data_IF_914579927125
#
_entry.id   IF_914579927125
#
_cell.length_a   1.000
_cell.length_b   1.000
_cell.length_c   1.000
_cell.angle_alpha   90.00
_cell.angle_beta   90.00
_cell.angle_gamma   90.00
#
_symmetry.space_group_name_H-M   'P 1'
#
loop_
_entity.id
_entity.type
_entity.pdbx_description
1 polymer ?
#
# COMPACT_ATOMS: atom_id res chain seq x y z
N UNK A 1 21.55 -1.69 -25.61
CA UNK A 1 19.78 -1.05 -25.32
C UNK A 1 19.70 -1.56 -23.98
N UNK A 2 19.78 -1.42 -22.60
CA UNK A 2 19.24 -2.33 -21.56
C UNK A 2 18.15 -1.80 -21.00
N UNK A 3 17.20 -2.50 -21.23
CA UNK A 3 16.08 -1.80 -20.47
C UNK A 3 16.03 -1.81 -18.82
N UNK A 4 16.23 -0.50 -18.14
CA UNK A 4 16.67 -1.05 -16.82
C UNK A 4 15.07 -1.24 -16.05
N UNK A 5 15.59 -1.83 -15.28
CA UNK A 5 14.55 -2.69 -14.52
C UNK A 5 13.88 -1.36 -13.44
N UNK A 6 12.89 -0.88 -13.83
CA UNK A 6 12.39 0.36 -12.76
C UNK A 6 11.96 -0.06 -11.60
N UNK A 7 12.98 -0.26 -10.33
CA UNK A 7 12.43 -0.86 -8.39
C UNK A 7 10.70 0.09 -8.58
N UNK A 8 9.85 -0.74 -8.18
CA UNK A 8 8.75 -0.33 -7.70
C UNK A 8 8.65 0.18 -6.71
N UNK A 9 7.72 1.34 -6.88
CA UNK A 9 7.57 2.35 -5.73
C UNK A 9 7.00 2.08 -4.51
N UNK A 10 6.84 2.23 -3.53
CA UNK A 10 6.47 1.91 -1.93
C UNK A 10 4.87 1.57 -2.12
N UNK A 11 4.29 2.66 -2.99
CA UNK A 11 2.70 2.60 -3.15
C UNK A 11 2.49 1.38 -4.01
N UNK A 12 3.60 1.33 -5.00
CA UNK A 12 2.74 0.02 -6.03
C UNK A 12 3.17 -1.50 -5.18
N UNK A 13 4.29 -1.46 -3.87
CA UNK A 13 4.14 -2.37 -3.10
C UNK A 13 3.31 -2.54 -2.09
N UNK A 14 2.43 -1.47 -1.80
CA UNK A 14 1.69 -1.11 -0.52
C UNK A 14 0.27 -1.91 -1.92
N UNK A 15 -0.43 -1.38 -2.75
CA UNK A 15 -1.44 -1.83 -3.79
C UNK A 15 -1.16 -3.93 -4.12
N UNK A 16 -0.03 -4.13 -4.52
CA UNK A 16 0.26 -5.72 -3.86
C UNK A 16 -0.17 -6.49 -2.97
N UNK A 17 0.31 -5.53 -1.49
CA UNK A 17 0.10 -6.21 -0.54
C UNK A 17 -1.37 -6.51 -0.40
N UNK A 18 -1.84 -5.29 -0.09
CA UNK A 18 -3.71 -5.09 -0.46
C UNK A 18 -4.01 -6.68 -1.27
N UNK A 19 -4.14 -6.27 -2.58
CA UNK A 19 -4.62 -7.39 -3.24
C UNK A 19 -4.03 -8.50 -3.13
N UNK A 20 -2.97 -8.99 -2.77
CA UNK A 20 -2.83 -10.30 -2.21
C UNK A 20 -3.59 -10.81 -1.04
N UNK A 21 -3.62 -9.65 0.26
CA UNK A 21 -4.09 -9.76 1.42
C UNK A 21 -5.79 -10.32 1.07
N UNK A 22 -7.05 -9.54 0.50
CA UNK A 22 -7.72 -9.57 -0.30
C UNK A 22 -8.09 -10.87 -0.88
N UNK A 23 -7.19 -11.53 -1.67
CA UNK A 23 -7.24 -12.30 -3.17
C UNK A 23 -7.89 -11.82 -3.94
N UNK A 24 -8.58 -12.77 -4.95
CA UNK A 24 -9.45 -12.33 -6.27
C UNK A 24 -9.99 -10.58 -5.29
N UNK A 25 -10.35 -9.81 -6.01
CA UNK A 25 -10.81 -8.32 -4.99
C UNK A 25 -11.42 -7.57 -7.15
N UNK A 26 -11.91 -6.45 -6.17
CA UNK A 26 -12.36 -5.19 -7.15
C UNK A 26 -11.26 -3.59 -7.02
N UNK A 27 -11.37 -3.09 -8.15
CA UNK A 27 -10.33 -2.07 -7.60
C UNK A 27 -11.45 -0.97 -6.47
N UNK A 28 -12.65 -1.17 -6.17
CA UNK A 28 -12.85 -0.64 -5.18
C UNK A 28 -13.10 -0.97 -3.69
N UNK A 29 -12.99 -2.29 -3.64
CA UNK A 29 -12.45 -2.91 -2.55
C UNK A 29 -11.80 -2.98 -1.98
N UNK A 30 -10.70 -3.26 -2.95
CA UNK A 30 -8.81 -2.49 -2.68
C UNK A 30 -8.50 -1.18 -2.28
N UNK A 31 -9.52 0.19 -2.97
CA UNK A 31 -9.36 1.21 -2.04
C UNK A 31 -10.17 1.98 -0.63
N UNK A 32 -11.20 0.84 -0.39
CA UNK A 32 -11.99 0.66 0.52
C UNK A 32 -10.88 -0.17 1.50
N UNK A 33 -10.38 -0.96 1.47
CA UNK A 33 -9.41 -1.54 2.59
C UNK A 33 -8.40 -0.37 2.55
N UNK A 34 -7.23 -0.03 1.95
CA UNK A 34 -6.45 0.82 1.99
C UNK A 34 -6.62 2.06 2.95
N UNK A 35 -7.98 2.56 2.57
CA UNK A 35 -8.58 3.85 3.12
C UNK A 35 -9.10 3.21 4.89
N UNK A 36 -9.32 2.29 5.30
CA UNK A 36 -9.33 1.43 6.35
C UNK A 36 -8.18 0.77 7.72
N UNK A 37 -7.40 0.64 6.63
CA UNK A 37 -5.40 -0.03 7.19
C UNK A 37 -4.86 1.06 7.34
N UNK A 38 -4.34 1.95 6.19
CA UNK A 38 -2.98 2.41 6.26
C UNK A 38 -2.96 4.06 5.62
N UNK A 39 -4.53 4.36 5.19
CA UNK A 39 -4.62 5.34 3.96
C UNK A 39 -5.02 6.84 5.51
N UNK A 40 -5.02 6.60 6.48
CA UNK A 40 -4.48 7.44 7.55
C UNK A 40 -2.80 8.06 7.65
N UNK A 41 -2.15 7.45 7.10
CA UNK A 41 -0.91 7.60 6.81
C UNK A 41 -0.44 7.39 5.49
N UNK A 42 -0.69 6.43 5.02
CA UNK A 42 -0.51 7.29 3.48
C UNK A 42 -1.66 7.55 2.51
N UNK A 43 -1.79 8.46 2.37
CA UNK A 43 -3.39 9.17 1.69
C UNK A 43 -2.71 8.88 0.10
N UNK A 44 -3.41 7.83 -0.43
CA UNK A 44 -3.15 7.68 -1.98
C UNK A 44 -4.09 8.47 -2.81
N UNK A 45 -3.83 9.49 -3.62
CA UNK A 45 -4.78 9.83 -4.56
C UNK A 45 -5.64 9.11 -6.11
N UNK A 46 -6.98 9.34 -5.79
CA UNK A 46 -7.71 8.40 -6.96
C UNK A 46 -7.52 8.21 -8.15
N UNK A 47 -6.23 9.06 -8.61
CA UNK A 47 -5.78 8.55 -10.41
C UNK A 47 -4.63 8.12 -10.24
N UNK A 48 -3.86 8.07 -8.94
CA UNK A 48 -2.63 7.08 -8.75
C UNK A 48 -2.88 6.02 -8.38
N UNK A 49 -3.62 5.55 -7.84
CA UNK A 49 -4.55 4.52 -7.65
C UNK A 49 -4.64 3.43 -9.01
N UNK A 50 -5.55 4.29 -10.45
CA UNK A 50 -5.13 3.67 -11.09
C UNK A 50 -4.26 3.58 -11.82
N UNK A 51 -3.43 4.61 -11.94
CA UNK A 51 -2.03 4.39 -12.82
C UNK A 51 -1.49 3.22 -12.19
N UNK A 52 -1.05 3.37 -10.69
CA UNK A 52 -0.49 2.10 -10.30
C UNK A 52 -0.70 0.61 -10.88
N UNK A 53 -2.08 0.26 -10.93
CA UNK A 53 -2.57 -0.20 -11.32
C UNK A 53 -2.45 -0.82 -12.79
N UNK A 54 -2.31 -0.07 -13.69
CA UNK A 54 -2.12 -0.13 -14.65
C UNK A 54 -0.63 -0.38 -14.73
N UNK A 55 0.42 -0.04 -14.32
CA UNK A 55 1.96 0.28 -14.19
C UNK A 55 1.69 -1.91 -13.54
N UNK A 56 0.82 -2.04 -12.82
CA UNK A 56 1.34 -2.93 -12.31
C UNK A 56 0.87 -4.68 -12.92
N UNK A 57 0.04 -4.41 -13.69
CA UNK A 57 -0.73 -4.58 -14.63
C UNK A 57 0.06 -5.03 -16.51
N UNK A 58 0.55 -3.84 -16.74
CA UNK A 58 1.81 -3.86 -17.77
C UNK A 58 3.11 -4.45 -17.06
N UNK A 59 3.13 -4.66 -15.95
CA UNK A 59 4.84 -5.55 -15.57
C UNK A 59 4.42 -7.38 -15.18
N UNK A 60 2.75 -7.72 -15.42
CA UNK A 60 2.46 -9.04 -14.99
C UNK A 60 2.49 -9.25 -13.86
N UNK A 61 2.22 -8.41 -12.77
CA UNK A 61 2.35 -8.18 -11.42
C UNK A 61 0.41 -8.14 -10.67
N UNK A 62 0.20 -7.93 -11.79
CA UNK A 62 -1.35 -7.93 -11.14
C UNK A 62 -2.09 -8.02 -12.28
N UNK A 63 -2.97 -9.47 -12.55
CA UNK A 63 -3.86 -9.50 -13.62
C UNK A 63 -5.56 -9.26 -13.62
N UNK A 64 -6.46 -8.80 -14.08
CA UNK A 64 -7.62 -8.55 -13.76
C UNK A 64 -8.42 -9.17 -15.13
N UNK A 65 -9.57 -9.82 -14.85
CA UNK A 65 -10.37 -10.35 -15.80
C UNK A 65 -11.96 -9.65 -15.85
N UNK A 66 -11.99 -9.60 -16.69
CA UNK A 66 -13.97 -9.36 -17.39
C UNK A 66 -14.31 -10.50 -16.79
N UNK A 67 -15.32 -10.44 -15.89
CA UNK A 67 -15.89 -12.14 -15.48
C UNK A 67 -16.83 -11.89 -16.46
N UNK A 68 -16.79 -13.11 -17.45
CA UNK A 68 -17.57 -14.08 -18.70
C UNK A 68 -19.26 -13.82 -18.22
N UNK A 69 -19.54 -13.65 -17.01
CA UNK A 69 -20.77 -13.65 -16.66
C UNK A 69 -21.77 -12.83 -16.00
N UNK A 70 -22.32 -12.32 -16.74
CA UNK A 70 -22.90 -10.40 -16.38
C UNK A 70 -21.89 -9.46 -16.00
N UNK A 71 -22.75 -8.55 -15.54
CA UNK A 71 -22.28 -7.40 -15.15
C UNK A 71 -20.73 -7.12 -14.89
N UNK A 72 -19.89 -6.93 -15.82
CA UNK A 72 -18.89 -6.38 -16.70
C UNK A 72 -17.99 -5.36 -15.28
N UNK A 73 -17.45 -6.39 -14.48
CA UNK A 73 -16.88 -6.31 -12.96
C UNK A 73 -15.87 -6.52 -13.37
N UNK A 74 -14.92 -5.19 -13.40
CA UNK A 74 -12.83 -5.47 -13.66
C UNK A 74 -12.63 -5.77 -11.90
N UNK A 75 -12.22 -7.28 -12.00
CA UNK A 75 -11.52 -8.04 -10.73
C UNK A 75 -9.84 -7.97 -10.48
N UNK A 76 -9.65 -7.60 -9.68
CA UNK A 76 -7.58 -7.80 -9.44
C UNK A 76 -7.17 -9.01 -8.73
N UNK A 77 -6.20 -9.66 -8.97
CA UNK A 77 -5.25 -10.62 -8.44
C UNK A 77 -3.98 -10.69 -8.43
N UNK A 78 -3.35 -10.61 -7.51
CA UNK A 78 -1.58 -11.02 -8.01
C UNK A 78 -1.55 -12.17 -8.46
N UNK A 79 -0.69 -11.82 -8.92
CA UNK A 79 -0.29 -13.16 -10.26
C UNK A 79 0.96 -13.98 -9.35
N UNK A 80 1.38 -14.91 -9.97
CA UNK A 80 3.06 -15.69 -9.58
C UNK A 80 4.21 -14.81 -9.55
N UNK A 81 4.65 -14.09 -10.52
CA UNK A 81 5.25 -13.17 -10.11
C UNK A 81 4.99 -12.08 -9.58
N UNK A 82 4.20 -11.18 -8.97
CA UNK A 82 3.58 -10.19 -8.39
C UNK A 82 3.94 -10.65 -6.96
N UNK A 83 3.63 -12.23 -6.63
CA UNK A 83 4.15 -12.55 -5.18
C UNK A 83 5.66 -12.45 -5.00
N UNK A 84 6.17 -13.10 -6.05
CA UNK A 84 7.65 -13.23 -5.91
C UNK A 84 8.56 -12.00 -5.68
N UNK A 85 7.43 -10.44 -6.63
CA UNK A 85 7.89 -9.58 -5.89
C UNK A 85 8.11 -8.99 -4.87
N UNK A 86 6.74 -9.36 -4.20
CA UNK A 86 6.23 -8.82 -2.67
C UNK A 86 7.66 -9.62 -1.94
N UNK A 87 7.48 -10.93 -2.10
CA UNK A 87 8.57 -11.40 -1.16
C UNK A 87 10.07 -11.21 -1.24
N UNK A 88 10.36 -10.43 -2.22
CA UNK A 88 11.23 -9.80 -2.42
C UNK A 88 11.52 -8.86 -1.60
N UNK A 89 10.92 -8.17 -1.99
CA UNK A 89 10.82 -6.96 -1.45
C UNK A 89 10.90 -6.31 -0.15
N UNK A 90 9.53 -7.89 0.83
CA UNK A 90 9.81 -7.63 1.94
C UNK A 90 11.05 -8.50 3.15
N UNK A 91 11.82 -9.30 2.05
CA UNK A 91 13.01 -9.69 2.53
C UNK A 91 14.08 -8.84 2.92
N UNK A 92 13.78 -7.60 2.19
CA UNK A 92 15.24 -6.65 1.95
C UNK A 92 15.50 -5.97 3.09
N UNK A 93 16.63 -6.29 4.02
CA UNK A 93 17.29 -5.64 4.89
C UNK A 93 17.32 -3.91 4.63
N UNK A 94 16.12 -2.83 5.22
CA UNK A 94 16.08 -1.75 4.63
C UNK A 94 14.99 -1.11 5.59
N UNK A 95 14.16 -1.27 6.13
CA UNK A 95 13.46 -0.53 7.01
C UNK A 95 14.55 -0.38 8.38
N UNK A 96 15.43 0.62 8.41
CA UNK A 96 15.73 1.37 9.48
C UNK A 96 14.57 1.53 10.22
N UNK A 97 14.61 1.16 11.28
CA UNK A 97 13.49 1.69 11.95
C UNK A 97 13.23 3.03 11.98
N UNK A 98 12.02 3.22 11.64
CA UNK A 98 11.42 4.79 11.29
C UNK A 98 11.69 5.10 12.92
N UNK A 99 12.18 6.11 13.02
CA UNK A 99 11.99 6.70 14.53
C UNK A 99 10.79 7.23 14.68
N UNK A 100 10.40 6.30 15.64
CA UNK A 100 8.68 6.34 16.37
C UNK A 100 8.79 7.78 16.84
N UNK A 101 9.20 8.98 15.94
CA UNK A 101 8.68 10.29 17.19
C UNK A 101 7.49 10.99 17.08
N UNK A 102 7.26 10.37 18.48
CA UNK A 102 5.77 10.55 18.95
C UNK A 102 5.71 11.67 19.68
N UNK A 103 4.75 12.96 19.12
CA UNK A 103 5.02 13.95 19.63
C UNK A 103 4.11 14.16 21.41
N UNK A 104 3.24 12.92 21.73
CA UNK A 104 2.17 12.45 22.36
C UNK A 104 3.57 11.85 23.61
N UNK A 105 4.30 10.90 23.37
CA UNK A 105 5.67 10.68 24.48
C UNK A 105 6.65 11.59 24.53
N UNK A 106 6.87 12.61 23.52
CA UNK A 106 7.34 13.72 23.73
C UNK A 106 6.89 14.38 25.43
N UNK A 107 5.78 14.55 25.12
CA UNK A 107 4.67 15.50 25.71
C UNK A 107 4.54 14.63 27.08
N UNK A 108 4.41 13.66 27.05
CA UNK A 108 4.46 12.98 28.84
C UNK A 108 5.88 12.80 29.20
N UNK A 109 6.75 12.80 28.34
CA UNK A 109 8.70 12.94 28.84
C UNK A 109 8.39 14.34 29.74
N UNK A 110 8.09 15.18 29.46
CA UNK A 110 7.82 16.57 29.79
C UNK A 110 6.56 17.27 30.70
N UNK A 111 6.17 16.38 30.76
CA UNK A 111 4.92 16.54 31.53
C UNK A 111 4.95 17.41 32.65
N UNK A 112 6.06 17.10 33.21
CA UNK A 112 6.78 17.54 34.91
C UNK A 112 7.00 19.61 34.83
N UNK A 113 7.48 19.37 33.35
CA UNK A 113 7.83 20.68 33.14
C UNK A 113 6.27 21.33 32.79
N UNK A 114 5.15 20.90 32.31
CA UNK A 114 3.94 21.89 32.02
C UNK A 114 3.13 22.70 32.78
N UNK A 115 2.31 23.49 33.07
CA UNK A 115 1.15 23.74 33.88
C UNK A 115 0.29 23.04 33.80
N UNK A 116 0.27 22.17 35.07
CA UNK A 116 -1.23 21.33 35.27
C UNK A 116 -2.25 21.64 34.91
N UNK A 117 -2.72 23.15 34.40
CA UNK A 117 -3.65 22.98 33.70
C UNK A 117 -3.59 22.86 31.81
N UNK A 118 -2.94 22.36 31.44
CA UNK A 118 -2.40 22.59 29.89
C UNK A 118 -2.89 21.52 29.05
N UNK A 119 -3.17 20.03 29.70
CA UNK A 119 -3.36 18.67 29.59
C UNK A 119 -4.87 18.58 28.67
N UNK A 120 -5.36 19.55 28.48
CA UNK A 120 -7.24 18.93 28.34
C UNK A 120 -7.26 18.89 27.19
#
# INVERSE_FOLDING_TARGET
MTSGTRELSVTAYVMLGMVAQLGVTTPYAVKQALRRSIGQYWPIPHAQLYAISGQLQEQGLLEGDQESSGRRRKTYYVTGAGRRALRQWLSRPGAEPAEIRSVAWLKLAFSDLGDPESLS
#
